data_IF_185097871152
#
_entry.id   IF_185097871152
#
_cell.length_a   1.000
_cell.length_b   1.000
_cell.length_c   1.000
_cell.angle_alpha   90.00
_cell.angle_beta   90.00
_cell.angle_gamma   90.00
#
_symmetry.space_group_name_H-M   'P 1'
#
loop_
_entity.id
_entity.type
_entity.pdbx_description
1 polymer ?
#
# COMPACT_ATOMS: atom_id res chain seq x y z
N UNK A 1 2.82 5.26 10.89
CA UNK A 1 1.90 4.39 10.78
C UNK A 1 1.40 3.78 9.67
N UNK A 2 1.09 5.05 8.71
CA UNK A 2 0.78 4.79 7.26
C UNK A 2 1.49 3.29 6.91
N UNK A 3 2.66 3.09 6.65
CA UNK A 3 2.99 1.58 6.16
C UNK A 3 2.14 0.38 7.07
N UNK A 4 1.71 0.64 8.35
CA UNK A 4 1.23 -0.26 8.61
C UNK A 4 0.13 -0.33 8.41
N UNK A 5 -0.45 -0.01 8.41
CA UNK A 5 -2.44 0.41 7.11
C UNK A 5 -2.20 -0.24 6.51
N UNK A 6 -1.24 0.16 5.46
CA UNK A 6 -1.58 -0.13 3.91
C UNK A 6 -1.08 -1.71 4.18
N UNK A 7 -0.31 -2.41 5.15
CA UNK A 7 -0.38 -3.70 5.13
C UNK A 7 -1.25 -4.29 6.04
N UNK A 8 -2.23 -3.52 7.20
CA UNK A 8 -3.16 -4.48 7.44
C UNK A 8 -4.30 -4.09 6.72
N UNK A 9 -4.38 -3.53 5.82
CA UNK A 9 -5.83 -3.04 4.38
C UNK A 9 -6.36 -2.33 5.00
N UNK A 10 -5.98 -1.55 6.01
CA UNK A 10 -6.66 -0.40 6.80
C UNK A 10 -6.37 0.91 5.32
N UNK A 11 -7.67 2.12 5.11
CA UNK A 11 -6.95 3.05 4.05
C UNK A 11 -6.34 4.09 4.52
N UNK A 12 -4.82 4.18 4.21
CA UNK A 12 -3.83 5.34 4.90
C UNK A 12 -3.93 6.86 4.37
N UNK A 13 -4.98 6.28 3.26
CA UNK A 13 -5.10 7.70 2.34
C UNK A 13 -5.34 9.24 2.94
N UNK A 14 -6.31 8.48 4.28
CA UNK A 14 -6.82 10.12 5.29
C UNK A 14 -5.83 10.32 6.03
N UNK A 15 -5.12 9.77 6.95
CA UNK A 15 -3.85 10.12 7.16
C UNK A 15 -2.55 10.66 6.29
N UNK A 16 -2.42 10.24 5.78
CA UNK A 16 -1.15 10.40 4.64
C UNK A 16 -1.78 12.13 3.96
N UNK A 17 -2.86 12.21 3.07
CA UNK A 17 -3.41 13.73 3.24
C UNK A 17 -3.08 14.61 4.32
N UNK A 18 -3.88 14.27 5.33
CA UNK A 18 -3.60 14.63 6.87
C UNK A 18 -2.33 15.62 7.35
N UNK A 19 -1.01 14.71 6.95
CA UNK A 19 -0.23 14.93 6.93
C UNK A 19 0.50 15.50 6.01
N UNK A 20 0.43 15.51 4.40
CA UNK A 20 0.77 15.99 3.91
C UNK A 20 0.15 18.02 4.44
N UNK A 21 -1.13 18.15 4.76
CA UNK A 21 -1.55 19.41 4.82
C UNK A 21 -0.86 20.04 5.82
N UNK A 22 -0.57 19.26 7.27
CA UNK A 22 0.41 20.01 8.18
C UNK A 22 1.61 20.18 7.58
N UNK A 23 2.22 19.67 6.82
CA UNK A 23 3.42 19.56 6.25
C UNK A 23 3.63 21.07 5.80
N UNK A 24 2.51 21.47 4.58
CA UNK A 24 2.07 22.20 3.45
C UNK A 24 1.87 23.72 4.68
N UNK A 25 1.29 23.27 5.56
CA UNK A 25 0.74 24.50 6.30
C UNK A 25 2.10 25.01 7.05
N UNK A 26 3.01 24.06 6.74
CA UNK A 26 4.37 24.22 8.56
C UNK A 26 5.64 24.97 7.51
N UNK A 27 5.41 24.86 6.12
CA UNK A 27 6.51 25.56 4.90
C UNK A 27 6.89 27.01 5.31
N UNK A 28 6.38 28.01 5.64
CA UNK A 28 6.52 29.23 5.66
C UNK A 28 7.08 29.66 6.75
N UNK A 29 7.08 29.32 7.89
CA UNK A 29 7.44 28.81 9.60
C UNK A 29 9.04 28.21 9.10
N UNK A 30 8.97 27.07 8.74
CA UNK A 30 10.01 26.05 8.51
C UNK A 30 11.20 27.47 7.66
N UNK A 31 10.63 28.13 6.55
CA UNK A 31 11.97 28.50 5.79
C UNK A 31 11.80 29.96 7.01
N UNK A 32 11.22 30.65 7.61
CA UNK A 32 11.35 31.54 8.26
C UNK A 32 12.40 31.21 9.77
N UNK A 33 12.46 30.22 10.06
CA UNK A 33 12.79 29.55 11.00
C UNK A 33 14.67 29.74 10.57
N UNK A 34 14.65 28.99 9.41
CA UNK A 34 15.65 28.60 8.35
C UNK A 34 16.48 30.10 8.01
N UNK A 35 15.79 31.03 7.72
CA UNK A 35 16.53 32.52 7.64
C UNK A 35 17.06 33.09 9.05
N UNK A 36 16.37 32.72 10.37
CA UNK A 36 16.20 33.54 12.00
C UNK A 36 17.85 32.53 11.94
N UNK A 37 17.96 31.10 12.03
CA UNK A 37 18.97 30.80 12.04
C UNK A 37 20.51 31.35 11.10
N UNK A 38 20.07 31.29 9.94
CA UNK A 38 21.30 31.98 9.04
C UNK A 38 21.64 33.31 9.69
N UNK A 39 20.77 34.06 10.10
CA UNK A 39 21.01 35.06 10.47
C UNK A 39 21.37 35.22 11.66
N UNK A 40 21.57 34.45 12.94
CA UNK A 40 22.18 34.05 13.94
C UNK A 40 23.57 33.89 13.98
N UNK A 41 23.77 32.58 13.03
CA UNK A 41 24.86 32.61 12.24
C UNK A 41 25.70 33.71 11.79
N UNK A 42 25.64 34.64 10.87
CA UNK A 42 25.84 36.03 10.88
C UNK A 42 26.24 36.52 11.94
N UNK A 43 25.94 36.91 12.73
CA UNK A 43 25.95 37.59 14.05
C UNK A 43 26.94 36.52 14.95
N UNK A 44 26.75 35.43 14.95
CA UNK A 44 27.53 34.51 16.16
C UNK A 44 28.80 34.74 15.33
N UNK A 45 29.24 34.40 14.03
CA UNK A 45 30.56 34.70 13.53
C UNK A 45 31.30 36.15 13.78
N UNK A 46 30.59 37.22 14.17
CA UNK A 46 30.81 38.56 14.23
C UNK A 46 31.57 38.73 16.14
N UNK A 47 31.15 38.10 16.78
CA UNK A 47 30.76 38.42 18.85
C UNK A 47 31.48 37.01 19.08
N UNK A 48 30.97 35.97 18.91
CA UNK A 48 31.91 34.47 19.18
C UNK A 48 31.77 33.20 18.18
N UNK A 49 33.03 33.70 17.41
CA UNK A 49 32.95 33.13 16.00
C UNK A 49 33.29 31.35 16.03
N UNK A 50 33.51 30.49 17.88
CA UNK A 50 33.30 29.39 18.16
C UNK A 50 31.99 28.47 18.24
N UNK A 51 31.39 29.84 18.45
CA UNK A 51 29.74 29.09 18.78
C UNK A 51 29.01 28.65 17.51
N UNK A 52 28.72 27.16 17.80
CA UNK A 52 28.28 26.56 16.84
C UNK A 52 26.56 26.63 17.03
N UNK A 53 26.00 27.53 15.75
CA UNK A 53 24.71 27.73 15.20
C UNK A 53 24.30 26.56 14.05
N UNK A 54 22.93 25.80 14.82
CA UNK A 54 22.08 24.77 14.17
C UNK A 54 22.16 25.26 13.29
N UNK A 55 21.94 24.48 11.76
CA UNK A 55 21.28 24.27 10.56
C UNK A 55 20.15 23.88 10.37
N UNK A 56 19.17 24.06 9.22
CA UNK A 56 18.33 23.47 9.03
C UNK A 56 18.33 23.26 7.42
N UNK A 57 18.15 22.01 7.05
CA UNK A 57 18.18 21.40 5.61
C UNK A 57 16.80 21.35 4.90
N UNK A 58 15.86 20.93 5.81
CA UNK A 58 14.41 20.74 5.50
C UNK A 58 13.95 22.40 5.47
N UNK A 59 13.81 23.19 4.34
CA UNK A 59 12.98 24.57 4.32
C UNK A 59 11.80 24.34 3.30
N UNK A 60 11.26 25.13 2.70
CA UNK A 60 10.19 25.56 1.95
C UNK A 60 10.19 24.09 1.35
N UNK A 61 11.28 24.37 0.52
CA UNK A 61 10.76 23.34 -1.25
C UNK A 61 10.85 22.03 -0.90
N UNK A 62 12.34 21.58 -0.01
CA UNK A 62 12.08 20.12 0.93
C UNK A 62 10.49 19.84 1.03
N UNK A 63 10.00 20.37 2.58
CA UNK A 63 8.29 20.29 3.09
C UNK A 63 7.34 20.30 2.02
N UNK A 64 7.27 20.78 1.04
CA UNK A 64 6.61 21.21 -0.47
C UNK A 64 6.77 20.17 -1.17
N UNK A 65 7.97 19.41 -1.40
CA UNK A 65 7.96 18.29 -1.70
C UNK A 65 7.97 17.16 -0.99
N UNK A 66 7.87 16.69 0.13
CA UNK A 66 7.55 15.95 0.88
C UNK A 66 6.19 15.38 1.09
N UNK A 67 5.28 16.69 1.40
CA UNK A 67 3.85 17.12 1.07
C UNK A 67 3.37 16.09 -0.28
N UNK A 68 3.53 16.76 -1.31
CA UNK A 68 3.24 16.58 -2.27
C UNK A 68 3.53 14.61 -2.78
N UNK A 69 4.66 13.86 -2.12
CA UNK A 69 4.96 12.71 -2.13
C UNK A 69 4.11 11.94 -1.05
N UNK A 70 3.24 13.02 0.06
CA UNK A 70 2.74 11.87 0.59
C UNK A 70 1.12 12.11 0.20
N UNK A 71 0.62 13.01 -0.36
CA UNK A 71 -0.54 12.78 -1.64
C UNK A 71 -0.22 11.79 -2.67
N UNK A 72 0.55 11.95 -3.44
CA UNK A 72 0.72 10.84 -4.08
C UNK A 72 1.06 9.88 -3.49
N UNK A 73 1.41 9.45 -2.32
CA UNK A 73 1.22 8.24 -1.77
C UNK A 73 -0.15 7.62 -1.37
N UNK A 74 -0.60 8.62 -0.96
CA UNK A 74 -2.20 8.57 -0.76
C UNK A 74 -3.32 8.30 -1.69
N UNK A 75 -3.29 8.48 -2.97
CA UNK A 75 -3.52 8.35 -4.02
C UNK A 75 -3.11 6.73 -4.05
N UNK A 76 -1.95 6.35 -4.19
CA UNK A 76 -1.62 5.20 -4.40
C UNK A 76 -2.03 3.74 -3.56
N UNK A 77 -1.97 4.39 -2.37
CA UNK A 77 -2.80 3.48 -0.99
C UNK A 77 -3.63 3.32 -1.70
N UNK A 78 -4.76 3.78 -1.55
CA UNK A 78 -6.05 3.84 -2.07
C UNK A 78 -6.45 2.84 -3.09
N UNK A 79 -5.42 3.16 -4.11
CA UNK A 79 -5.84 2.25 -5.33
C UNK A 79 -5.19 0.47 -4.91
N UNK A 80 -3.65 0.75 -4.04
CA UNK A 80 -3.55 -0.59 -3.48
C UNK A 80 -4.60 -1.32 -2.61
N UNK A 81 -4.90 -1.07 -1.56
CA UNK A 81 -6.51 -1.27 -0.85
C UNK A 81 -7.56 -2.13 -1.59
N UNK A 82 -7.80 -1.00 -2.52
CA UNK A 82 -8.83 -1.41 -3.94
C UNK A 82 -8.75 -2.94 -4.70
N UNK A 83 -7.26 -2.90 -5.00
CA UNK A 83 -6.85 -4.32 -5.46
C UNK A 83 -6.36 -4.95 -4.88
N UNK A 84 -5.78 -5.43 -3.54
CA UNK A 84 -6.06 -6.06 -2.49
C UNK A 84 -7.54 -6.73 -2.07
N UNK A 85 -8.52 -5.59 -1.67
CA UNK A 85 -10.29 -6.22 -1.76
C UNK A 85 -10.51 -6.90 -3.14
N UNK A 86 -9.84 -6.65 -4.23
CA UNK A 86 -10.35 -7.10 -5.68
C UNK A 86 -9.90 -8.64 -5.27
N UNK A 87 -8.05 -8.80 -5.11
CA UNK A 87 -7.67 -10.37 -5.04
C UNK A 87 -8.37 -11.28 -3.85
N UNK A 88 -8.82 -10.57 -2.81
CA UNK A 88 -9.87 -11.04 -1.76
C UNK A 88 -10.91 -11.44 -2.42
N UNK A 89 -11.69 -10.65 -3.02
CA UNK A 89 -13.40 -10.73 -4.07
C UNK A 89 -13.10 -12.28 -4.71
N UNK A 90 -12.35 -12.47 -5.53
CA UNK A 90 -12.20 -13.72 -6.41
C UNK A 90 -11.91 -14.40 -6.00
N UNK A 91 -11.25 -15.08 -4.38
CA UNK A 91 -10.91 -15.82 -3.31
C UNK A 91 -12.39 -16.11 -3.22
N UNK A 92 -13.05 -15.36 -2.50
CA UNK A 92 -14.51 -15.45 -1.91
C UNK A 92 -15.26 -16.20 -2.82
N UNK A 93 -15.46 -15.68 -4.05
CA UNK A 93 -16.40 -16.06 -4.70
C UNK A 93 -15.79 -17.89 -5.29
N UNK A 94 -14.69 -18.09 -5.46
CA UNK A 94 -14.13 -19.08 -5.32
C UNK A 94 -14.46 -20.19 -4.42
N UNK A 95 -14.40 -19.94 -3.03
CA UNK A 95 -14.86 -20.80 -2.03
C UNK A 95 -16.29 -20.63 -1.73
N UNK A 96 -17.19 -19.32 -2.13
CA UNK A 96 -18.81 -19.71 -2.19
C UNK A 96 -18.97 -20.45 -3.53
N UNK A 97 -18.24 -20.76 -4.31
CA UNK A 97 -18.42 -21.79 -5.73
C UNK A 97 -18.43 -23.10 -4.93
N UNK A 98 -17.47 -23.48 -4.21
CA UNK A 98 -17.00 -24.57 -3.95
C UNK A 98 -17.89 -25.49 -2.91
N UNK A 99 -18.46 -24.23 -1.82
CA UNK A 99 -19.22 -24.55 -0.78
C UNK A 99 -20.78 -24.56 -1.37
N UNK A 100 -21.09 -24.26 -2.20
CA UNK A 100 -22.16 -24.40 -3.45
C UNK A 100 -21.98 -25.60 -3.57
N UNK A 101 -21.33 -26.11 -4.50
CA UNK A 101 -21.29 -27.64 -4.81
C UNK A 101 -20.87 -28.53 -3.86
N UNK A 102 -20.62 -28.63 -3.20
CA UNK A 102 -20.34 -29.26 -1.60
C UNK A 102 -21.77 -29.43 -0.93
N UNK A 103 -22.17 -28.67 -1.26
CA UNK A 103 -24.16 -28.98 -1.04
C UNK A 103 -25.13 -29.12 -2.00
N UNK A 104 -24.43 -29.70 -3.42
CA UNK A 104 -25.36 -30.20 -4.80
C UNK A 104 -26.35 -29.03 -5.30
N UNK A 105 -25.43 -27.66 -4.95
CA UNK A 105 -26.27 -26.62 -5.55
C UNK A 105 -25.62 -25.70 -6.74
N UNK A 106 -25.29 -26.22 -7.57
CA UNK A 106 -24.78 -26.33 -9.33
C UNK A 106 -24.81 -24.61 -9.69
N UNK A 107 -26.19 -24.31 -9.64
CA UNK A 107 -26.87 -22.56 -9.54
C UNK A 107 -26.32 -21.56 -9.19
N UNK A 108 -26.45 -22.18 -7.76
CA UNK A 108 -25.65 -21.23 -6.40
C UNK A 108 -24.00 -20.90 -6.88
N UNK A 109 -23.50 -22.31 -7.60
CA UNK A 109 -21.90 -22.42 -7.42
C UNK A 109 -21.80 -21.09 -8.94
N UNK A 110 -22.22 -21.30 -9.92
CA UNK A 110 -22.47 -20.72 -11.01
C UNK A 110 -22.66 -19.16 -10.95
N UNK A 111 -23.71 -19.05 -10.07
CA UNK A 111 -23.83 -17.59 -9.46
C UNK A 111 -22.63 -17.00 -8.83
N UNK A 112 -22.18 -17.26 -7.67
CA UNK A 112 -20.81 -17.24 -7.22
C UNK A 112 -20.02 -16.76 -7.84
N UNK A 113 -19.22 -17.92 -8.85
CA UNK A 113 -18.34 -17.36 -9.61
C UNK A 113 -18.57 -16.42 -10.82
N UNK A 114 -19.95 -15.85 -11.06
CA UNK A 114 -20.01 -14.78 -11.78
C UNK A 114 -19.71 -13.63 -11.03
N UNK A 115 -19.81 -13.96 -9.58
CA UNK A 115 -18.86 -12.68 -8.78
C UNK A 115 -17.34 -12.56 -8.75
N UNK A 116 -16.71 -13.13 -9.82
CA UNK A 116 -15.41 -12.74 -9.67
C UNK A 116 -15.22 -12.24 -11.16
N UNK A 117 -15.87 -11.70 -12.11
CA UNK A 117 -15.57 -11.08 -13.36
C UNK A 117 -15.15 -9.63 -12.63
N UNK A 118 -15.65 -9.15 -12.22
CA UNK A 118 -15.48 -7.24 -11.63
C UNK A 118 -14.54 -7.30 -10.94
N UNK A 119 -13.79 -8.06 -10.02
CA UNK A 119 -12.94 -7.71 -9.46
C UNK A 119 -11.47 -8.29 -10.12
N UNK A 120 -12.01 -9.63 -11.13
CA UNK A 120 -10.70 -10.00 -12.07
C UNK A 120 -10.22 -8.72 -12.99
N UNK A 121 -11.54 -8.18 -14.00
CA UNK A 121 -10.97 -7.19 -15.09
C UNK A 121 -10.29 -6.05 -14.12
N UNK A 122 -10.77 -5.92 -12.78
CA UNK A 122 -10.41 -4.68 -12.39
C UNK A 122 -8.78 -4.95 -12.04
N UNK A 123 -8.40 -6.30 -11.35
CA UNK A 123 -6.87 -6.58 -11.42
C UNK A 123 -5.90 -6.70 -12.64
N UNK A 124 -6.63 -6.93 -14.13
CA UNK A 124 -6.45 -6.87 -15.40
C UNK A 124 -6.03 -5.41 -16.21
N UNK A 125 -6.75 -4.32 -15.44
CA UNK A 125 -6.49 -3.08 -15.83
C UNK A 125 -5.00 -2.39 -14.65
N UNK A 126 -4.62 -2.76 -13.81
CA UNK A 126 -3.50 -2.34 -13.13
C UNK A 126 -2.61 -2.36 -14.12
N UNK A 127 -2.19 -1.41 -14.69
CA UNK A 127 -0.51 -0.73 -15.48
C UNK A 127 0.18 -1.19 -14.86
N UNK A 128 0.28 -1.12 -13.72
CA UNK A 128 1.88 -1.40 -13.06
C UNK A 128 1.76 -2.57 -12.04
N UNK A 129 1.39 -3.98 -12.26
CA UNK A 129 0.90 -5.28 -11.24
C UNK A 129 1.94 -5.52 -11.11
N UNK A 130 2.16 -5.86 -9.88
CA UNK A 130 3.23 -6.66 -9.40
C UNK A 130 3.97 -8.24 -10.38
N UNK A 131 4.45 -8.78 -10.80
CA UNK A 131 5.00 -9.65 -11.97
C UNK A 131 4.23 -11.27 -11.27
N UNK A 132 4.25 -11.17 -9.70
CA UNK A 132 3.53 -12.46 -9.44
C UNK A 132 2.00 -12.44 -9.30
N UNK A 133 1.13 -11.00 -9.38
CA UNK A 133 0.49 -11.26 -9.72
C UNK A 133 -0.35 -11.62 -10.95
N UNK A 134 0.04 -11.33 -12.56
CA UNK A 134 -0.12 -12.03 -13.17
C UNK A 134 -0.28 -13.67 -13.19
N UNK A 135 0.73 -14.05 -12.61
CA UNK A 135 0.82 -16.01 -12.34
C UNK A 135 -0.66 -16.25 -11.51
N UNK A 136 -0.95 -15.43 -10.12
CA UNK A 136 -1.50 -15.31 -9.74
C UNK A 136 -3.12 -15.67 -10.44
N UNK A 137 -3.14 -14.59 -11.15
CA UNK A 137 -4.40 -14.29 -11.91
C UNK A 137 -4.93 -15.41 -12.75
N UNK A 138 -3.62 -15.88 -13.57
CA UNK A 138 -3.91 -17.02 -14.64
C UNK A 138 -4.47 -18.11 -13.88
N UNK A 139 -3.86 -18.71 -11.97
CA UNK A 139 -3.90 -19.88 -11.84
C UNK A 139 -5.83 -19.80 -10.95
N UNK A 140 -6.17 -18.15 -10.73
CA UNK A 140 -7.47 -18.34 -10.35
C UNK A 140 -8.02 -18.10 -11.40
N UNK A 141 -8.14 -17.58 -12.53
CA UNK A 141 -8.62 -18.03 -13.80
C UNK A 141 -9.25 -19.82 -14.25
N UNK A 142 -7.94 -20.22 -13.93
CA UNK A 142 -7.99 -21.72 -14.07
C UNK A 142 -9.11 -22.56 -13.45
N UNK A 143 -8.84 -22.05 -12.20
CA UNK A 143 -9.32 -22.62 -10.95
C UNK A 143 -11.27 -22.25 -11.00
N UNK A 144 -11.52 -20.85 -11.30
CA UNK A 144 -13.07 -20.58 -11.47
C UNK A 144 -13.63 -21.16 -13.04
N UNK A 145 -12.79 -21.22 -14.01
CA UNK A 145 -13.04 -22.02 -14.98
C UNK A 145 -13.49 -23.57 -15.20
N UNK A 146 -12.73 -24.27 -14.13
CA UNK A 146 -12.49 -25.20 -13.28
C UNK A 146 -13.98 -25.80 -12.71
N UNK A 147 -13.85 -25.27 -11.93
CA UNK A 147 -15.05 -25.02 -10.52
C UNK A 147 -16.73 -24.88 -11.24
N UNK A 148 -16.16 -23.99 -12.53
CA UNK A 148 -17.60 -23.83 -13.23
C UNK A 148 -18.02 -25.19 -14.07
N UNK A 149 -17.24 -25.64 -15.20
CA UNK A 149 -17.17 -26.49 -15.96
C UNK A 149 -17.64 -27.73 -14.56
N UNK A 150 -17.59 -28.22 -13.56
CA UNK A 150 -17.64 -28.74 -12.15
C UNK A 150 -19.29 -28.84 -12.24
N UNK A 151 -19.54 -27.59 -12.06
CA UNK A 151 -21.36 -27.28 -11.79
C UNK A 151 -22.02 -27.45 -12.97
N UNK A 152 -21.60 -26.91 -14.47
CA UNK A 152 -22.35 -27.03 -15.59
C UNK A 152 -22.26 -28.50 -16.09
N UNK A 153 -21.55 -29.50 -15.77
CA UNK A 153 -21.16 -31.50 -15.81
C UNK A 153 -22.24 -31.58 -14.64
N UNK A 154 -22.51 -31.05 -13.84
CA UNK A 154 -23.09 -31.62 -12.23
C UNK A 154 -24.78 -31.33 -13.16
N UNK A 155 -25.27 -29.61 -13.63
CA UNK A 155 -26.25 -29.91 -14.41
C UNK A 155 -27.14 -30.29 -14.80
N UNK A 156 -25.88 -31.01 -16.28
CA UNK A 156 -26.00 -31.69 -17.39
C UNK A 156 -26.28 -33.21 -16.88
N UNK A 157 -26.04 -33.53 -15.66
CA UNK A 157 -25.89 -35.41 -15.17
C UNK A 157 -24.91 -36.10 -15.96
N UNK A 158 -23.26 -35.00 -16.34
CA UNK A 158 -22.58 -36.03 -16.92
C UNK A 158 -21.26 -35.91 -16.17
N UNK A 159 -21.60 -37.06 -15.77
CA UNK A 159 -20.17 -37.80 -14.15
C UNK A 159 -18.57 -37.52 -15.38
N UNK A 160 -18.58 -38.43 -16.45
CA UNK A 160 -17.32 -38.05 -17.14
C UNK A 160 -16.98 -36.52 -17.10
N UNK A 161 -17.97 -36.07 -17.88
CA UNK A 161 -17.13 -34.00 -17.82
C UNK A 161 -16.90 -33.89 -16.54
N UNK A 162 -17.68 -34.06 -15.34
CA UNK A 162 -17.51 -33.66 -13.87
C UNK A 162 -16.46 -34.33 -13.36
N UNK A 163 -16.23 -35.53 -13.41
CA UNK A 163 -14.87 -36.05 -12.96
C UNK A 163 -13.46 -35.04 -13.85
N UNK A 164 -13.35 -35.16 -15.21
CA UNK A 164 -12.57 -34.63 -16.14
C UNK A 164 -12.36 -33.23 -15.12
N UNK A 165 -13.25 -32.58 -14.96
CA UNK A 165 -13.34 -30.64 -14.43
C UNK A 165 -12.97 -31.32 -12.99
N UNK A 166 -12.96 -31.78 -12.32
CA UNK A 166 -12.50 -31.80 -11.04
C UNK A 166 -11.02 -32.48 -10.76
N UNK A 167 -10.88 -33.23 -11.81
CA UNK A 167 -8.83 -33.66 -11.99
C UNK A 167 -8.17 -32.33 -12.43
N UNK A 168 -8.84 -31.40 -13.25
CA UNK A 168 -8.35 -30.13 -13.93
C UNK A 168 -7.89 -28.87 -12.44
N UNK A 169 -9.49 -29.34 -11.94
CA UNK A 169 -9.56 -28.64 -10.56
C UNK A 169 -8.61 -28.41 -9.54
N UNK A 170 -8.26 -29.74 -9.25
CA UNK A 170 -7.29 -30.74 -8.22
C UNK A 170 -5.75 -29.95 -8.78
N UNK A 171 -5.41 -30.50 -10.50
CA UNK A 171 -4.21 -29.95 -11.10
C UNK A 171 -4.06 -28.39 -10.63
N UNK A 172 -5.43 -27.21 -10.09
CA UNK A 172 -5.08 -25.98 -10.67
C UNK A 172 -4.60 -25.65 -9.15
N UNK A 173 -5.56 -26.32 -8.29
CA UNK A 173 -5.53 -26.43 -7.06
C UNK A 173 -4.37 -26.66 -6.09
N UNK A 174 -3.12 -27.53 -6.55
CA UNK A 174 -2.04 -27.71 -6.04
C UNK A 174 -1.25 -26.89 -6.46
N UNK A 175 -0.99 -25.92 -7.63
CA UNK A 175 -0.15 -24.67 -7.97
C UNK A 175 -0.80 -23.62 -7.12
N UNK A 176 -2.35 -23.14 -7.36
CA UNK A 176 -2.65 -22.43 -6.47
C UNK A 176 -1.87 -21.53 -4.77
N UNK A 177 -2.10 -22.87 -3.90
CA UNK A 177 -1.27 -22.44 -2.54
C UNK A 177 0.20 -21.56 -3.20
N UNK A 178 1.19 -22.00 -3.62
CA UNK A 178 2.33 -21.27 -4.29
C UNK A 178 2.22 -19.86 -4.89
N UNK A 179 0.99 -19.39 -5.34
CA UNK A 179 0.35 -18.63 -6.58
C UNK A 179 0.54 -17.68 -4.79
N UNK A 180 -0.35 -17.78 -4.14
CA UNK A 180 -1.19 -17.08 -2.93
C UNK A 180 -0.34 -16.56 -2.18
N UNK A 181 0.72 -17.49 -1.70
CA UNK A 181 2.06 -17.53 -0.90
C UNK A 181 2.84 -16.13 -1.50
N UNK A 182 3.17 -15.99 -2.76
CA UNK A 182 4.00 -15.21 -3.78
C UNK A 182 3.12 -13.71 -3.79
N UNK A 183 1.66 -14.18 -4.42
CA UNK A 183 1.14 -12.57 -3.89
C UNK A 183 1.36 -12.18 -3.46
N UNK A 184 1.15 -12.35 -1.70
CA UNK A 184 0.95 -12.58 -0.67
C UNK A 184 2.20 -11.76 0.00
N UNK A 185 3.49 -12.39 -0.32
CA UNK A 185 4.29 -11.15 -0.05
C UNK A 185 4.95 -10.32 -1.17
N UNK A 186 4.35 -10.32 -2.66
CA UNK A 186 4.32 -9.14 -3.17
C UNK A 186 4.03 -8.14 -2.71
N UNK A 187 2.29 -8.49 -2.15
CA UNK A 187 0.95 -7.07 -1.88
C UNK A 187 1.59 -6.68 -0.49
N UNK A 188 2.60 -7.25 0.44
CA UNK A 188 3.25 -6.96 1.64
C UNK A 188 4.36 -6.07 1.34
N UNK A 189 5.25 -6.03 0.37
CA UNK A 189 6.54 -5.46 -0.08
C UNK A 189 5.89 -3.88 -1.14
N UNK A 190 5.15 -4.10 -1.37
CA UNK A 190 4.60 -2.91 -2.69
C UNK A 190 3.32 -2.20 -1.50
N UNK A 191 2.63 -3.16 -0.52
CA UNK A 191 2.09 -1.98 0.12
C UNK A 191 3.14 -1.24 1.57
N UNK A 192 3.93 -1.56 2.15
CA UNK A 192 5.11 -0.88 2.65
C UNK A 192 5.90 0.25 1.81
N UNK A 193 6.37 -0.28 0.63
CA UNK A 193 7.12 1.00 -0.15
C UNK A 193 6.30 2.14 -0.52
N UNK A 194 5.07 2.03 -0.80
CA UNK A 194 4.07 2.99 -1.10
C UNK A 194 4.44 4.64 -0.34
N UNK A 195 4.63 3.77 0.76
CA UNK A 195 4.52 5.26 1.59
C UNK A 195 6.11 5.33 2.93
N UNK A 196 6.82 4.39 2.28
CA UNK A 196 8.52 4.47 3.83
C UNK A 196 9.17 5.34 3.10
N UNK A 197 9.69 5.93 1.72
CA UNK A 197 10.24 7.13 1.34
C UNK A 197 9.86 8.39 2.49
N UNK A 198 8.75 8.96 1.70
CA UNK A 198 8.02 9.94 2.17
C UNK A 198 7.88 10.11 4.08
N UNK A 199 8.14 9.31 4.37
CA UNK A 199 7.44 8.97 6.30
C UNK A 199 8.86 8.75 6.83
N UNK A 200 10.06 8.43 6.40
CA UNK A 200 11.14 8.44 6.58
C UNK A 200 11.78 10.06 6.47
N UNK A 201 11.58 10.51 5.79
CA UNK A 201 11.73 11.99 4.89
C UNK A 201 11.25 12.83 6.11
N UNK A 202 9.81 12.76 6.09
CA UNK A 202 9.51 13.47 7.29
C UNK A 202 10.26 13.57 8.90
N UNK A 203 10.29 12.08 9.28
CA UNK A 203 10.87 11.75 10.48
C UNK A 203 11.96 12.82 10.39
N UNK A 204 12.71 12.24 9.41
CA UNK A 204 14.59 13.18 9.17
C UNK A 204 14.11 14.55 9.75
N UNK A 205 13.21 15.58 9.11
CA UNK A 205 13.11 16.57 9.04
C UNK A 205 12.12 16.89 10.81
N UNK A 206 11.55 16.16 10.82
CA UNK A 206 11.39 16.16 12.79
C UNK A 206 12.19 16.08 13.58
N UNK A 207 12.97 15.17 13.24
CA UNK A 207 14.24 14.86 13.91
C UNK A 207 15.00 16.18 14.31
N UNK A 208 15.92 16.70 13.07
CA UNK A 208 16.17 17.92 12.60
C UNK A 208 15.98 19.39 13.40
N UNK A 209 14.54 19.58 13.34
CA UNK A 209 13.95 20.31 13.78
C UNK A 209 13.99 20.46 15.37
N UNK A 210 13.95 19.85 15.83
CA UNK A 210 13.76 19.12 17.46
C UNK A 210 15.51 19.56 18.23
N UNK A 211 16.28 18.71 17.48
CA UNK A 211 17.85 18.99 17.29
C UNK A 211 18.23 20.34 17.09
N UNK A 212 18.08 21.18 16.98
CA UNK A 212 18.11 22.81 16.59
C UNK A 212 17.56 23.13 17.25
N UNK A 213 16.06 22.88 18.05
CA UNK A 213 15.72 23.57 19.04
C UNK A 213 16.41 22.98 20.25
N UNK A 214 16.75 21.95 20.41
CA UNK A 214 17.75 21.41 21.61
C UNK A 214 19.09 22.52 21.79
N UNK A 215 19.99 22.15 20.63
CA UNK A 215 20.89 23.40 20.46
C UNK A 215 20.84 24.75 20.87
N UNK A 216 19.67 25.67 20.56
CA UNK A 216 19.13 26.82 20.62
C UNK A 216 19.01 26.91 22.56
N UNK A 217 18.29 25.61 23.08
CA UNK A 217 18.18 25.91 25.02
C UNK A 217 19.37 25.86 24.82
N UNK A 218 20.46 24.90 25.03
CA UNK A 218 21.36 24.94 25.45
C UNK A 218 22.57 26.08 25.08
N UNK A 219 22.51 26.60 24.04
CA UNK A 219 23.33 27.73 23.33
C UNK A 219 22.85 28.78 24.52
N UNK A 220 21.29 29.19 24.85
CA UNK A 220 20.59 30.42 25.66
C UNK A 220 21.07 30.26 27.36
N UNK A 221 21.43 28.52 27.55
CA UNK A 221 21.74 28.22 29.09
C UNK A 221 23.43 28.75 29.46
N UNK A 222 23.92 28.90 28.39
CA UNK A 222 25.58 29.28 28.28
C UNK A 222 25.58 30.62 28.60
N UNK A 223 24.56 31.57 28.10
CA UNK A 223 24.99 33.15 27.87
C UNK A 223 24.06 33.80 29.04
N UNK A 224 23.69 32.72 30.05
CA UNK A 224 22.17 33.10 31.39
C UNK A 224 23.35 33.12 32.48
#
# INVERSE_FOLDING_TARGET
RGTALTASGEAPAPELTAAAEVLAGASDEADAARRGLLALAGVAAAVEPEAIVPTLSYGRPELELIAAQLRSSADAATLFVERRHATQAVVDALAASLAALERDDPSAALASLGAADAPMALLEAWKQRPPLLRYWMMISADLLDAAGDVARATLARDPVAQGAAAERYAKAAETARGADNALALALSEEGAAISATPLRRLAAAADEADDARAALRLARQRTS
#
